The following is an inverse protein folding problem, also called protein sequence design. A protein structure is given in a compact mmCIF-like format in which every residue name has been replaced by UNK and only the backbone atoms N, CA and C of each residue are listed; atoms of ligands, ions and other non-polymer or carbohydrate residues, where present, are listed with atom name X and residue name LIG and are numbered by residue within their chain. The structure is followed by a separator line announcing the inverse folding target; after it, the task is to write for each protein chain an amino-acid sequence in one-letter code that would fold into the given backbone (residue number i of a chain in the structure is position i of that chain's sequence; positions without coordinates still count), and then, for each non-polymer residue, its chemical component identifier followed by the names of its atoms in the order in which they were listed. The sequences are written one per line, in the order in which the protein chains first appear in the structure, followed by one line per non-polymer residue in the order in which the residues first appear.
data_IF_748130601271
#
_entry.id   IF_748130601271
#
_cell.length_a   1.000
_cell.length_b   1.000
_cell.length_c   1.000
_cell.angle_alpha   90.00
_cell.angle_beta   90.00
_cell.angle_gamma   90.00
#
_symmetry.space_group_name_H-M   'P 1'
#
loop_
_entity.id
_entity.type
_entity.pdbx_description
1 polymer ?
#
# COMPACT_ATOMS: atom_id res chain seq x y z
N UNK A 1 -0.19 -15.13 47.70
CA UNK A 1 0.93 -15.37 46.73
C UNK A 1 0.26 -15.63 45.21
N UNK A 2 -0.09 -16.76 44.81
CA UNK A 2 -0.75 -17.54 43.73
C UNK A 2 -1.64 -16.66 43.15
N UNK A 3 -2.60 -15.71 43.69
CA UNK A 3 -3.33 -15.04 42.87
C UNK A 3 -2.38 -13.74 42.16
N UNK A 4 -1.48 -13.01 42.79
CA UNK A 4 -0.53 -11.95 42.40
C UNK A 4 0.34 -12.64 41.45
N UNK A 5 0.78 -13.71 41.37
CA UNK A 5 1.73 -14.37 40.33
C UNK A 5 0.76 -14.73 38.68
N UNK A 6 -0.42 -15.15 39.14
CA UNK A 6 -1.50 -15.28 37.65
C UNK A 6 -1.88 -14.11 37.30
N UNK A 7 -2.15 -12.87 38.39
CA UNK A 7 -2.31 -11.17 37.99
C UNK A 7 -0.89 -10.70 36.78
N UNK A 8 0.35 -10.98 37.70
CA UNK A 8 1.50 -10.30 36.88
C UNK A 8 1.66 -11.03 35.88
N UNK A 9 0.98 -12.63 35.57
CA UNK A 9 1.50 -13.15 33.77
C UNK A 9 0.58 -13.05 32.98
N UNK A 10 -0.81 -12.80 33.63
CA UNK A 10 -1.72 -12.31 32.62
C UNK A 10 -1.37 -11.23 32.02
N UNK A 11 -1.09 -10.20 32.97
CA UNK A 11 -0.47 -9.21 32.31
C UNK A 11 0.53 -8.73 31.54
N UNK A 12 1.67 -10.06 31.53
CA UNK A 12 2.83 -9.83 30.21
C UNK A 12 2.76 -10.51 29.25
N UNK A 13 0.80 -11.26 29.09
CA UNK A 13 0.28 -11.84 28.61
C UNK A 13 -0.36 -10.85 27.00
N UNK A 14 -0.51 -9.64 27.32
CA UNK A 14 -1.26 -8.51 26.90
C UNK A 14 -0.57 -7.82 25.75
N UNK A 15 0.86 -7.86 25.49
CA UNK A 15 1.75 -7.16 25.06
C UNK A 15 1.67 -7.59 23.09
N UNK A 16 0.86 -8.45 22.31
CA UNK A 16 0.28 -7.86 21.43
C UNK A 16 -1.07 -7.60 20.93
N UNK A 17 -1.03 -6.35 21.12
CA UNK A 17 -1.59 -5.21 20.41
C UNK A 17 -1.52 -5.56 18.67
N UNK A 18 -2.50 -6.02 17.86
CA UNK A 18 -2.38 -6.04 16.54
C UNK A 18 -3.10 -4.76 15.63
N UNK A 19 -2.25 -3.70 15.94
CA UNK A 19 -2.74 -2.66 15.33
C UNK A 19 -2.89 -2.55 13.68
N UNK A 20 -4.30 -2.55 13.52
CA UNK A 20 -4.92 -2.46 12.10
C UNK A 20 -4.63 -1.55 10.98
N UNK A 21 -3.12 -1.55 10.28
CA UNK A 21 -3.58 -1.18 8.91
C UNK A 21 -4.28 -0.60 7.88
N UNK A 22 -4.50 0.38 7.20
CA UNK A 22 -5.44 0.76 6.55
C UNK A 22 -5.61 -0.61 5.16
N UNK A 23 -7.57 -0.80 5.34
CA UNK A 23 -7.48 -1.87 4.56
C UNK A 23 -8.71 -0.91 3.27
N UNK A 24 -7.87 -1.28 2.42
CA UNK A 24 -8.97 -0.66 0.96
C UNK A 24 -10.09 -2.20 1.12
N UNK A 25 -11.58 -1.43 1.19
CA UNK A 25 -12.70 -2.25 0.73
C UNK A 25 -12.68 -2.51 -0.68
N UNK A 26 -11.48 -1.89 -1.46
CA UNK A 26 -11.41 -2.16 -3.14
C UNK A 26 -9.93 -2.05 -3.47
N UNK A 27 -9.38 -3.15 -2.61
CA UNK A 27 -8.00 -3.46 -3.52
C UNK A 27 -7.29 -2.74 -4.65
N UNK A 28 -8.65 -2.90 -5.99
CA UNK A 28 -8.24 -2.38 -6.94
C UNK A 28 -8.17 -1.05 -7.56
N UNK A 29 -8.45 -0.28 -6.11
CA UNK A 29 -8.71 1.35 -6.81
C UNK A 29 -7.29 1.71 -6.16
N UNK A 30 -6.06 0.81 -5.63
CA UNK A 30 -4.93 1.44 -5.19
C UNK A 30 -3.66 0.27 -5.57
N UNK A 31 -3.87 -0.27 -6.97
CA UNK A 31 -3.28 -1.39 -7.96
C UNK A 31 -1.79 -1.74 -7.36
N UNK A 32 -1.06 -0.17 -7.45
CA UNK A 32 0.77 -0.71 -6.80
C UNK A 32 0.51 -1.12 -5.14
N UNK A 33 -0.36 -0.85 -4.32
CA UNK A 33 -0.06 -1.31 -3.05
C UNK A 33 -0.54 -2.86 -2.84
N UNK A 34 -1.17 -3.47 -4.17
CA UNK A 34 -1.66 -4.85 -3.98
C UNK A 34 -0.52 -5.48 -4.33
N UNK A 35 0.26 -5.07 -5.77
CA UNK A 35 1.31 -5.54 -6.26
C UNK A 35 1.64 -4.65 -7.34
N UNK A 36 2.87 -4.07 -7.07
CA UNK A 36 3.94 -2.74 -7.97
C UNK A 36 4.36 -3.86 -9.14
N UNK A 37 4.77 -5.03 -9.28
CA UNK A 37 4.72 -5.52 -10.41
C UNK A 37 3.48 -5.61 -11.55
N UNK A 38 2.13 -5.10 -11.11
CA UNK A 38 1.06 -5.04 -11.66
C UNK A 38 1.25 -4.19 -13.11
N UNK A 39 2.31 -3.29 -12.93
CA UNK A 39 2.76 -2.36 -14.14
C UNK A 39 2.84 -3.23 -15.47
N UNK A 40 3.11 -4.74 -15.23
CA UNK A 40 3.73 -5.10 -16.46
C UNK A 40 2.71 -5.98 -17.36
N UNK A 41 1.58 -5.65 -16.41
CA UNK A 41 0.33 -6.63 -16.96
C UNK A 41 -0.19 -5.55 -18.08
N UNK A 42 -0.26 -4.37 -17.33
CA UNK A 42 -0.80 -3.12 -17.95
C UNK A 42 0.24 -1.76 -18.53
N UNK A 43 0.34 -2.30 -19.87
CA UNK A 43 1.26 -0.99 -20.36
C UNK A 43 0.62 0.03 -20.36
N UNK A 44 0.08 0.76 -19.75
CA UNK A 44 -0.84 2.03 -20.39
C UNK A 44 -0.24 2.83 -19.28
N UNK A 45 -0.80 4.05 -19.13
CA UNK A 45 -0.18 5.58 -18.35
C UNK A 45 -1.83 5.23 -17.38
N UNK A 46 -1.52 5.26 -16.11
CA UNK A 46 -3.09 4.92 -15.23
C UNK A 46 -3.01 5.65 -14.16
N UNK A 47 -3.84 6.85 -14.04
CA UNK A 47 -3.85 7.26 -12.75
C UNK A 47 -5.46 7.08 -12.09
N UNK A 48 -5.08 6.85 -10.34
CA UNK A 48 -6.55 6.65 -9.59
C UNK A 48 -6.58 7.49 -9.10
N UNK A 49 -7.58 8.00 -8.12
CA UNK A 49 -7.54 8.83 -7.28
C UNK A 49 -8.64 8.02 -6.39
N UNK A 50 -8.50 7.54 -4.58
CA UNK A 50 -9.09 7.14 -3.96
C UNK A 50 -9.70 8.12 -2.47
N UNK A 51 -10.91 8.39 -2.28
CA UNK A 51 -11.55 9.03 -0.88
C UNK A 51 -12.11 8.12 -0.33
N UNK A 52 -11.87 7.23 0.74
CA UNK A 52 -12.91 6.33 1.87
C UNK A 52 -13.28 7.62 2.70
N UNK A 53 -14.21 7.78 3.54
CA UNK A 53 -14.49 8.35 4.95
C UNK A 53 -15.54 7.27 5.09
N UNK A 54 -15.74 6.30 6.72
CA UNK A 54 -16.20 6.36 7.02
C UNK A 54 -16.57 6.76 8.54
N UNK A 55 -17.82 6.32 9.06
CA UNK A 55 -18.26 6.88 10.17
C UNK A 55 -18.07 8.59 10.41
N UNK A 56 -18.55 9.07 9.56
CA UNK A 56 -19.24 10.09 8.95
C UNK A 56 -19.69 10.96 10.33
N UNK A 57 -20.54 10.54 11.35
CA UNK A 57 -21.83 10.63 12.07
C UNK A 57 -20.91 11.45 13.67
N UNK A 58 -19.25 10.42 13.52
CA UNK A 58 -18.42 10.61 14.85
C UNK A 58 -17.35 11.60 14.29
N UNK A 59 -17.28 12.28 15.79
CA UNK A 59 -16.15 13.26 15.55
C UNK A 59 -14.55 12.61 15.28
N UNK A 60 -13.71 13.26 14.64
CA UNK A 60 -12.37 12.41 14.61
C UNK A 60 -12.81 10.45 13.55
N UNK A 61 -14.09 10.57 12.97
CA UNK A 61 -14.34 9.62 12.09
C UNK A 61 -12.83 9.21 10.94
N UNK A 62 -12.66 7.95 10.35
CA UNK A 62 -11.79 7.48 9.58
C UNK A 62 -11.55 8.12 8.34
N UNK A 63 -10.95 8.64 8.04
CA UNK A 63 -10.88 9.69 6.68
C UNK A 63 -9.22 9.03 6.07
N UNK A 64 -9.85 8.37 4.70
CA UNK A 64 -8.29 7.83 3.65
C UNK A 64 -8.22 8.35 2.98
N UNK A 65 -7.28 9.01 1.84
CA UNK A 65 -7.17 9.40 0.44
C UNK A 65 -5.80 8.97 0.15
N UNK A 66 -5.82 8.54 -1.30
CA UNK A 66 -4.82 7.81 -2.09
C UNK A 66 -5.01 7.93 -3.36
N UNK A 67 -3.68 8.21 -4.34
CA UNK A 67 -2.99 8.77 -5.45
C UNK A 67 -2.33 7.46 -5.73
N UNK A 68 -2.79 6.75 -6.87
CA UNK A 68 -1.52 5.57 -7.73
C UNK A 68 -1.52 6.37 -8.89
N UNK A 69 -0.73 6.39 -9.55
CA UNK A 69 0.16 6.74 -10.85
C UNK A 69 1.18 5.85 -11.15
N UNK A 70 1.11 5.07 -12.58
CA UNK A 70 2.15 4.67 -13.34
C UNK A 70 2.62 4.92 -14.50
N UNK A 71 3.02 4.63 -15.37
CA UNK A 71 3.59 4.52 -16.69
C UNK A 71 4.48 3.70 -17.11
N UNK A 72 4.44 3.19 -18.56
CA UNK A 72 5.25 2.71 -19.42
C UNK A 72 6.42 3.58 -19.44
N UNK A 73 7.90 3.72 -19.25
CA UNK A 73 8.94 4.75 -19.17
C UNK A 73 9.44 4.78 -20.39
N UNK A 74 10.20 3.49 -21.20
CA UNK A 74 10.66 2.95 -22.23
C UNK A 74 10.10 1.28 -22.55
N UNK A 75 10.18 1.14 -23.65
CA UNK A 75 10.24 -0.19 -24.53
C UNK A 75 11.04 -0.41 -25.49
N UNK A 76 12.15 -1.67 -25.22
CA UNK A 76 12.94 -2.15 -25.95
C UNK A 76 12.29 -2.73 -27.46
N UNK A 77 13.15 -2.76 -28.05
CA UNK A 77 12.53 -3.43 -29.32
C UNK A 77 12.30 -4.99 -29.62
N UNK A 78 12.88 -5.82 -28.24
CA UNK A 78 12.73 -7.21 -28.03
C UNK A 78 11.68 -7.33 -27.56
N UNK A 79 10.84 -6.17 -27.00
CA UNK A 79 9.29 -6.57 -26.16
C UNK A 79 9.55 -6.28 -24.19
N UNK A 80 10.67 -6.22 -24.23
CA UNK A 80 10.54 -5.79 -22.69
C UNK A 80 10.65 -4.43 -22.28
N UNK A 81 10.38 -3.91 -21.46
CA UNK A 81 9.88 -2.62 -21.31
C UNK A 81 10.29 -2.06 -19.32
N UNK A 82 10.30 -0.89 -19.60
CA UNK A 82 10.24 -0.13 -18.08
C UNK A 82 9.32 0.62 -17.88
N UNK A 83 8.65 0.61 -16.54
CA UNK A 83 7.67 1.22 -15.95
C UNK A 83 8.21 1.87 -14.47
N UNK A 84 7.47 2.95 -14.79
CA UNK A 84 7.51 3.71 -13.07
C UNK A 84 6.09 3.58 -12.82
N UNK A 85 6.32 3.70 -11.38
CA UNK A 85 5.03 3.91 -10.57
C UNK A 85 5.09 5.02 -9.30
N UNK A 86 4.26 5.13 -8.60
CA UNK A 86 4.08 6.96 -7.38
C UNK A 86 2.78 6.10 -6.93
N UNK A 87 3.16 5.61 -5.40
CA UNK A 87 1.93 5.52 -4.70
C UNK A 87 2.09 6.70 -3.05
N UNK A 88 1.16 7.61 -3.26
CA UNK A 88 0.55 8.20 -2.16
C UNK A 88 -0.71 8.14 -1.46
N UNK A 89 -0.62 8.33 -0.09
CA UNK A 89 -2.19 8.29 0.71
C UNK A 89 -1.63 8.79 1.67
N UNK A 90 -2.83 9.31 2.40
CA UNK A 90 -2.98 10.02 3.73
C UNK A 90 -4.08 9.80 4.25
N UNK A 91 -4.29 8.62 5.59
CA UNK A 91 -4.79 8.33 6.25
C UNK A 91 -4.72 8.87 7.86
N UNK A 92 -6.09 9.16 8.69
CA UNK A 92 -6.64 9.93 9.64
C UNK A 92 -7.81 9.02 10.10
N UNK A 93 -7.07 8.36 11.23
CA UNK A 93 -7.83 7.62 12.14
C UNK A 93 -7.64 7.25 13.65
N UNK A 94 -8.85 8.74 13.71
CA UNK A 94 -8.76 9.40 15.57
C UNK A 94 -7.69 9.84 15.31
N UNK A 95 -6.91 10.05 16.44
CA UNK A 95 -5.53 10.72 16.90
C UNK A 95 -4.35 9.86 15.91
N UNK A 96 -5.02 8.96 15.06
CA UNK A 96 -3.51 8.43 14.64
C UNK A 96 -3.66 8.67 13.07
N UNK A 97 -2.50 9.39 12.36
CA UNK A 97 -2.19 9.96 11.40
C UNK A 97 -1.02 8.55 10.54
N UNK A 98 -1.11 8.49 9.25
CA UNK A 98 -0.04 7.65 8.33
C UNK A 98 -0.46 8.10 7.27
N UNK A 99 0.90 8.74 6.78
CA UNK A 99 1.19 9.01 5.29
C UNK A 99 2.61 8.30 4.43
N UNK A 100 1.68 7.99 3.76
CA UNK A 100 3.05 6.90 3.06
C UNK A 100 3.14 7.86 1.46
N UNK A 101 4.39 7.55 1.17
CA UNK A 101 5.18 7.96 -0.12
C UNK A 101 5.69 6.59 -1.02
N UNK A 102 5.35 6.06 -2.02
CA UNK A 102 6.27 4.56 -2.47
C UNK A 102 6.19 5.20 -3.91
N UNK A 103 7.68 5.05 -4.38
CA UNK A 103 7.93 4.78 -5.76
C UNK A 103 8.27 3.44 -6.15
N UNK A 104 7.73 3.03 -7.26
CA UNK A 104 8.06 1.57 -7.99
C UNK A 104 8.93 1.83 -9.11
N UNK A 105 9.88 1.81 -9.32
CA UNK A 105 10.22 1.03 -11.26
C UNK A 105 10.06 -0.36 -11.16
N UNK A 106 9.52 -0.74 -12.45
CA UNK A 106 9.18 -1.95 -12.83
C UNK A 106 9.75 -2.23 -13.89
N UNK A 107 10.36 -3.52 -14.14
CA UNK A 107 11.56 -4.28 -15.35
C UNK A 107 10.09 -5.25 -16.08
N UNK A 108 9.77 -5.69 -17.25
CA UNK A 108 9.05 -6.63 -17.75
C UNK A 108 9.75 -7.12 -18.35
N UNK A 109 10.27 -8.58 -18.32
CA UNK A 109 11.06 -9.27 -19.13
C UNK A 109 9.95 -10.36 -19.91
N UNK A 110 10.45 -10.47 -21.20
CA UNK A 110 9.56 -10.74 -22.49
C UNK A 110 10.28 -12.58 -22.09
N UNK A 111 9.56 -13.29 -22.06
CA UNK A 111 9.96 -14.78 -21.16
C UNK A 111 10.04 -15.69 -22.87
N UNK A 112 9.20 -15.32 -23.83
CA UNK A 112 8.70 -15.97 -25.15
C UNK A 112 8.26 -15.61 -26.46
N UNK A 113 8.09 -15.46 -27.25
CA UNK A 113 7.66 -14.84 -28.27
C UNK A 113 5.90 -14.57 -28.39
N UNK A 114 5.26 -15.96 -28.18
CA UNK A 114 4.02 -15.91 -27.75
C UNK A 114 3.09 -14.83 -26.65
N UNK A 115 3.75 -13.90 -25.93
CA UNK A 115 3.70 -12.61 -25.01
C UNK A 115 3.74 -13.39 -23.55
N UNK A 116 4.65 -14.16 -23.67
CA UNK A 116 4.27 -14.54 -21.74
C UNK A 116 5.35 -13.48 -21.37
N UNK A 117 5.02 -13.10 -19.96
CA UNK A 117 6.09 -12.03 -19.31
C UNK A 117 6.54 -12.33 -17.82
N UNK A 118 7.57 -12.30 -17.25
CA UNK A 118 7.56 -11.84 -16.02
C UNK A 118 8.17 -10.66 -15.41
N UNK A 119 7.20 -10.03 -14.71
CA UNK A 119 7.30 -8.18 -14.08
C UNK A 119 7.82 -8.63 -12.99
N UNK A 120 9.15 -7.75 -12.67
CA UNK A 120 9.89 -7.32 -11.32
C UNK A 120 9.81 -5.76 -10.85
N UNK A 121 8.96 -5.70 -9.76
CA UNK A 121 8.86 -4.27 -9.94
C UNK A 121 9.71 -4.31 -7.81
N UNK A 122 10.29 -2.68 -7.93
CA UNK A 122 10.78 -2.47 -6.50
C UNK A 122 9.80 -1.44 -5.97
N UNK A 123 9.54 -1.74 -4.69
CA UNK A 123 8.77 -0.81 -4.38
C UNK A 123 8.75 -0.26 -2.43
N UNK A 124 9.10 0.98 -2.65
CA UNK A 124 9.56 1.56 -1.60
C UNK A 124 9.52 3.13 -1.15
N UNK A 125 10.08 3.83 -0.30
CA UNK A 125 9.62 4.98 0.09
C UNK A 125 9.57 5.55 1.07
N UNK A 126 8.67 6.86 1.08
CA UNK A 126 8.64 7.44 2.75
C UNK A 126 7.55 6.90 3.67
N UNK A 127 7.35 6.14 4.65
CA UNK A 127 6.37 5.69 5.86
C UNK A 127 5.94 6.30 6.81
N UNK A 128 5.25 7.12 7.65
CA UNK A 128 5.03 7.69 8.72
C UNK A 128 3.94 7.79 9.22
N UNK A 129 4.17 6.89 10.47
CA UNK A 129 3.03 7.03 11.60
C UNK A 129 3.19 7.88 12.57
N UNK A 130 2.25 8.81 13.00
CA UNK A 130 2.25 9.22 14.26
C UNK A 130 1.18 9.44 15.13
N UNK A 131 0.63 9.92 16.13
CA UNK A 131 -0.39 9.89 16.87
C UNK A 131 -0.10 11.84 17.57
N UNK A 132 -1.68 12.31 17.03
CA UNK A 132 -1.81 13.72 17.28
C UNK A 132 -2.50 13.43 19.10
N UNK A 133 -1.65 13.58 20.23
CA UNK A 133 -1.96 13.51 20.94
C UNK A 133 -1.88 15.07 22.34
#
# INVERSE_FOLDING_TARGET
MKKIIIITLGLLLSWSVFAQDVRFSQPYSAPLKVNPAIMGADNSINAKLNYRSQWAGIDNGYKTASLTFFMPVYEQGDGNNLSAGLFAMNDQAGAFHHIEVMIAPNYNLRLTESGHFLSVSLYGGFNQKYLDV
#
